data_IF_390666772955
#
_entry.id   IF_390666772955
#
_cell.length_a   1.000
_cell.length_b   1.000
_cell.length_c   1.000
_cell.angle_alpha   90.00
_cell.angle_beta   90.00
_cell.angle_gamma   90.00
#
_symmetry.space_group_name_H-M   'P 1'
#
loop_
_entity.id
_entity.type
_entity.pdbx_description
1 polymer ?
#
# COMPACT_ATOMS: atom_id res chain seq x y z
N UNK A 1 -30.80 -16.18 -34.23
CA UNK A 1 -30.37 -17.15 -32.70
C UNK A 1 -29.77 -17.66 -32.60
N UNK A 2 -28.64 -18.59 -33.49
CA UNK A 2 -27.55 -19.41 -33.26
C UNK A 2 -26.34 -17.73 -33.59
N UNK A 3 -26.26 -16.77 -34.02
CA UNK A 3 -25.43 -15.79 -33.93
C UNK A 3 -25.24 -15.05 -32.12
N UNK A 4 -26.54 -15.03 -31.80
CA UNK A 4 -26.53 -14.68 -30.11
C UNK A 4 -26.13 -15.66 -29.24
N UNK A 5 -26.42 -16.87 -29.59
CA UNK A 5 -25.58 -18.04 -28.94
C UNK A 5 -24.48 -18.05 -28.67
N UNK A 6 -23.47 -17.81 -29.85
CA UNK A 6 -22.37 -17.39 -30.33
C UNK A 6 -21.69 -16.74 -29.05
N UNK A 7 -22.38 -15.40 -29.37
CA UNK A 7 -21.78 -14.40 -28.79
C UNK A 7 -22.18 -13.96 -27.49
N UNK A 8 -23.01 -14.50 -26.54
CA UNK A 8 -23.31 -14.99 -25.24
C UNK A 8 -22.76 -16.00 -24.77
N UNK A 9 -21.95 -16.84 -25.21
CA UNK A 9 -20.70 -18.43 -25.06
C UNK A 9 -19.38 -17.56 -25.01
N UNK A 10 -19.19 -16.68 -26.09
CA UNK A 10 -17.72 -15.68 -25.84
C UNK A 10 -17.50 -15.04 -24.74
N UNK A 11 -18.99 -14.25 -24.45
CA UNK A 11 -19.17 -13.00 -23.08
C UNK A 11 -18.75 -13.93 -21.73
N UNK A 12 -19.81 -15.28 -21.49
CA UNK A 12 -18.82 -16.18 -20.32
C UNK A 12 -17.64 -16.43 -20.43
N UNK A 13 -17.03 -16.82 -21.65
CA UNK A 13 -15.66 -17.10 -21.43
C UNK A 13 -14.85 -16.21 -21.14
N UNK A 14 -15.16 -14.93 -22.09
CA UNK A 14 -14.70 -13.28 -21.11
C UNK A 14 -14.41 -12.98 -19.94
N UNK A 15 -16.06 -13.01 -19.06
CA UNK A 15 -16.10 -13.10 -17.78
C UNK A 15 -15.55 -14.11 -17.04
N UNK A 16 -15.17 -15.46 -17.61
CA UNK A 16 -14.86 -16.48 -16.39
C UNK A 16 -13.17 -15.86 -16.22
N UNK A 17 -12.59 -15.64 -17.30
CA UNK A 17 -11.33 -15.13 -17.50
C UNK A 17 -10.96 -13.65 -16.90
N UNK A 18 -11.87 -13.17 -16.72
CA UNK A 18 -11.45 -11.67 -16.09
C UNK A 18 -11.62 -12.05 -14.70
N UNK A 19 -12.57 -13.03 -14.02
CA UNK A 19 -13.31 -13.13 -12.99
C UNK A 19 -11.78 -14.07 -12.21
N UNK A 20 -11.22 -14.63 -12.96
CA UNK A 20 -9.76 -15.47 -12.32
C UNK A 20 -8.84 -14.55 -12.00
N UNK A 21 -8.59 -13.46 -13.25
CA UNK A 21 -7.38 -12.54 -13.35
C UNK A 21 -8.02 -11.63 -12.39
N UNK A 22 -9.00 -11.31 -11.85
CA UNK A 22 -9.03 -10.56 -10.53
C UNK A 22 -8.99 -11.50 -9.07
N UNK A 23 -9.73 -12.34 -8.97
CA UNK A 23 -9.61 -13.01 -7.84
C UNK A 23 -8.38 -13.63 -7.86
N UNK A 24 -7.78 -14.51 -8.84
CA UNK A 24 -6.93 -15.44 -8.12
C UNK A 24 -5.50 -14.89 -7.96
N UNK A 25 -5.39 -13.88 -8.95
CA UNK A 25 -4.55 -12.95 -9.20
C UNK A 25 -4.15 -11.60 -8.62
N UNK A 26 -5.26 -11.16 -8.96
CA UNK A 26 -4.80 -9.78 -8.15
C UNK A 26 -5.16 -9.56 -6.82
N UNK A 27 -6.22 -9.95 -6.25
CA UNK A 27 -7.11 -10.01 -5.03
C UNK A 27 -6.13 -11.25 -4.22
N UNK A 28 -6.05 -12.27 -4.65
CA UNK A 28 -4.58 -12.77 -3.97
C UNK A 28 -3.74 -11.80 -3.48
N UNK A 29 -3.22 -11.55 -4.35
CA UNK A 29 -1.90 -10.47 -4.40
C UNK A 29 -2.13 -9.57 -3.19
N UNK A 30 -2.98 -8.43 -3.48
CA UNK A 30 -3.46 -7.61 -2.33
C UNK A 30 -3.35 -8.04 -1.01
N UNK A 31 -4.54 -9.41 -0.81
CA UNK A 31 -4.66 -10.13 0.21
C UNK A 31 -3.29 -10.79 0.92
N UNK A 32 -1.98 -10.92 0.31
CA UNK A 32 -0.68 -11.55 0.63
C UNK A 32 0.04 -10.25 0.74
N UNK A 33 -0.29 -8.70 0.45
CA UNK A 33 0.53 -7.92 1.17
C UNK A 33 -0.14 -7.75 2.59
N UNK A 34 -1.70 -7.64 2.47
CA UNK A 34 -2.06 -7.04 3.66
C UNK A 34 -1.71 -8.21 4.82
N UNK A 35 -1.79 -9.53 4.73
CA UNK A 35 -0.82 -10.37 5.52
C UNK A 35 -0.04 -10.36 6.25
N UNK A 36 0.98 -9.58 5.45
CA UNK A 36 2.47 -9.81 5.92
C UNK A 36 2.60 -8.99 7.23
N UNK A 37 3.50 -9.79 7.72
CA UNK A 37 3.82 -9.27 9.11
C UNK A 37 5.35 -8.84 9.69
N UNK A 38 5.71 -6.77 9.26
CA UNK A 38 6.83 -6.43 9.19
C UNK A 38 7.43 -6.84 10.67
N UNK A 39 7.34 -7.27 11.55
CA UNK A 39 7.71 -7.76 12.92
C UNK A 39 6.88 -8.98 13.38
N UNK A 40 7.48 -9.79 13.58
CA UNK A 40 7.02 -11.33 14.45
C UNK A 40 7.14 -11.22 15.87
N UNK A 41 6.16 -11.14 16.69
CA UNK A 41 6.49 -11.20 18.25
C UNK A 41 7.65 -12.61 18.65
N UNK A 42 8.38 -12.71 18.96
CA UNK A 42 8.94 -14.24 19.85
C UNK A 42 8.06 -14.49 20.53
N UNK A 43 7.76 -16.02 20.57
CA UNK A 43 7.41 -16.34 21.76
C UNK A 43 7.79 -16.49 23.09
N UNK A 44 8.94 -16.09 22.93
CA UNK A 44 9.69 -15.47 24.88
C UNK A 44 10.28 -14.35 24.40
N UNK A 45 10.36 -13.74 25.80
CA UNK A 45 10.89 -12.50 26.16
C UNK A 45 12.24 -12.50 25.60
N UNK A 46 12.61 -11.43 24.51
CA UNK A 46 13.56 -11.60 23.91
C UNK A 46 14.03 -10.31 24.89
N UNK A 47 15.97 -10.22 24.81
CA UNK A 47 16.42 -8.47 24.80
C UNK A 47 16.12 -7.70 23.91
N UNK A 48 16.36 -5.84 23.85
CA UNK A 48 16.18 -4.73 22.60
C UNK A 48 17.57 -5.65 21.48
N UNK A 49 18.01 -5.44 22.15
CA UNK A 49 19.42 -6.11 20.82
C UNK A 49 18.86 -7.39 19.37
N UNK A 50 18.37 -8.07 20.27
CA UNK A 50 17.65 -9.26 19.33
C UNK A 50 16.44 -8.70 18.99
N UNK A 51 15.37 -7.74 19.84
CA UNK A 51 14.27 -7.30 19.58
C UNK A 51 14.64 -5.99 18.26
N UNK A 52 15.78 -5.81 17.94
CA UNK A 52 16.04 -4.52 16.84
C UNK A 52 16.41 -5.21 15.71
N UNK A 53 17.46 -6.30 16.12
CA UNK A 53 17.77 -7.38 14.50
C UNK A 53 16.99 -8.32 13.89
N UNK A 54 15.63 -9.12 14.87
CA UNK A 54 14.77 -9.46 14.01
C UNK A 54 13.61 -7.94 13.94
N UNK A 55 13.70 -7.33 14.31
CA UNK A 55 12.81 -6.41 13.49
C UNK A 55 13.29 -5.96 12.09
N UNK A 56 14.67 -5.38 12.10
CA UNK A 56 15.18 -4.90 11.07
C UNK A 56 14.91 -5.99 9.75
N UNK A 57 14.86 -7.52 10.14
CA UNK A 57 15.56 -8.37 9.28
C UNK A 57 14.26 -8.59 8.89
N UNK A 58 13.19 -8.96 9.28
CA UNK A 58 11.46 -8.60 9.39
C UNK A 58 11.22 -8.15 8.56
N UNK A 59 11.48 -7.27 8.33
CA UNK A 59 10.95 -5.96 8.23
C UNK A 59 11.47 -5.59 6.53
N UNK A 60 13.06 -6.12 6.23
CA UNK A 60 13.94 -5.81 5.37
C UNK A 60 13.26 -7.48 4.13
N UNK A 61 12.75 -8.36 5.14
CA UNK A 61 12.26 -9.37 4.35
C UNK A 61 11.32 -8.74 3.23
N UNK A 62 10.22 -8.32 4.53
CA UNK A 62 8.56 -8.11 4.29
C UNK A 62 8.59 -7.31 2.94
N UNK A 63 9.50 -6.27 3.26
CA UNK A 63 9.95 -5.25 1.63
C UNK A 63 9.98 -6.24 -0.11
N UNK A 64 10.92 -6.90 0.45
CA UNK A 64 11.36 -7.79 -0.79
C UNK A 64 9.82 -8.63 -1.24
N UNK A 65 9.46 -8.83 -0.30
CA UNK A 65 8.06 -9.95 -0.75
C UNK A 65 6.86 -9.05 -1.09
N UNK A 66 6.46 -7.70 -0.32
CA UNK A 66 5.12 -6.86 -0.86
C UNK A 66 5.83 -5.81 -1.91
N UNK A 67 7.20 -5.57 -2.01
CA UNK A 67 7.61 -5.52 -3.94
C UNK A 67 7.41 -6.45 -5.08
N UNK A 68 7.70 -7.67 -4.64
CA UNK A 68 7.44 -8.58 -5.70
C UNK A 68 5.85 -8.94 -6.24
N UNK A 69 5.13 -8.69 -4.91
CA UNK A 69 3.92 -8.72 -4.97
C UNK A 69 2.55 -7.77 -5.68
N UNK A 70 3.51 -6.68 -5.38
CA UNK A 70 2.94 -5.45 -5.81
C UNK A 70 3.07 -5.20 -7.20
N UNK A 71 4.24 -5.41 -7.77
CA UNK A 71 4.87 -5.51 -9.36
C UNK A 71 3.92 -6.93 -9.67
N UNK A 72 3.58 -8.40 -9.25
CA UNK A 72 2.69 -8.82 -9.50
C UNK A 72 1.31 -8.65 -9.53
N UNK A 73 1.01 -8.10 -9.26
CA UNK A 73 -0.50 -7.28 -8.96
C UNK A 73 -0.55 -6.07 -10.15
N UNK A 74 0.03 -5.52 -10.31
CA UNK A 74 0.21 -4.52 -11.43
C UNK A 74 0.05 -4.89 -12.69
N UNK A 75 1.32 -6.06 -13.03
CA UNK A 75 1.06 -6.91 -14.19
C UNK A 75 -0.51 -7.52 -14.00
N UNK A 76 -0.76 -7.95 -13.43
CA UNK A 76 -1.88 -8.77 -13.92
C UNK A 76 -3.23 -7.50 -13.77
N UNK A 77 -3.49 -6.51 -13.62
CA UNK A 77 -4.73 -5.61 -13.59
C UNK A 77 -4.31 -5.16 -14.87
N UNK A 78 -3.03 -4.47 -15.35
CA UNK A 78 -2.67 -4.01 -17.33
C UNK A 78 -2.75 -5.42 -17.93
N UNK A 79 -2.60 -7.08 -17.75
CA UNK A 79 -3.06 -7.72 -18.22
C UNK A 79 -4.16 -8.40 -17.94
N UNK A 80 -5.21 -7.83 -17.29
CA UNK A 80 -6.53 -7.86 -17.77
C UNK A 80 -7.19 -6.42 -18.06
N UNK A 81 -6.94 -5.34 -18.31
CA UNK A 81 -6.66 -4.22 -19.32
C UNK A 81 -6.77 -4.88 -20.78
N UNK A 82 -5.61 -5.67 -21.04
CA UNK A 82 -5.38 -5.71 -22.00
C UNK A 82 -6.12 -7.19 -23.03
N UNK A 83 -6.46 -8.03 -22.11
CA UNK A 83 -7.54 -8.75 -22.04
C UNK A 83 -8.99 -8.29 -22.46
N UNK A 84 -9.77 -7.28 -21.63
CA UNK A 84 -10.63 -6.75 -22.04
C UNK A 84 -10.37 -5.62 -23.43
N UNK A 85 -9.74 -5.23 -23.58
CA UNK A 85 -8.99 -4.18 -24.66
C UNK A 85 -8.87 -4.82 -26.09
N UNK A 86 -8.81 -5.90 -26.47
CA UNK A 86 -8.67 -6.93 -27.50
C UNK A 86 -10.27 -7.25 -27.75
N UNK A 87 -11.10 -7.59 -27.02
CA UNK A 87 -12.27 -7.54 -27.53
C UNK A 87 -13.31 -6.51 -27.89
N UNK A 88 -12.59 -4.93 -27.54
CA UNK A 88 -13.07 -4.14 -28.48
C UNK A 88 -13.50 -3.97 -29.50
N UNK A 89 -14.24 -2.73 -30.31
CA UNK A 89 -14.13 -2.67 -31.79
C UNK A 89 -12.77 -2.05 -32.13
N UNK A 90 -12.28 -2.36 -33.35
CA UNK A 90 -10.92 -1.52 -33.65
C UNK A 90 -11.09 0.13 -33.30
N UNK A 91 -11.72 0.85 -33.50
CA UNK A 91 -12.21 2.26 -33.45
C UNK A 91 -11.95 2.30 -31.98
N UNK A 92 -12.04 1.93 -31.21
CA UNK A 92 -11.99 2.13 -29.48
C UNK A 92 -10.96 1.63 -29.17
N UNK A 93 -10.52 0.42 -29.85
CA UNK A 93 -9.08 0.34 -29.16
C UNK A 93 -7.89 1.29 -29.68
N UNK A 94 -8.21 2.24 -30.48
CA UNK A 94 -7.23 3.32 -30.86
C UNK A 94 -7.27 4.19 -30.28
N UNK A 95 -8.70 4.68 -29.41
CA UNK A 95 -8.78 5.38 -28.91
C UNK A 95 -8.65 5.13 -27.10
N UNK A 96 -7.77 4.05 -26.86
CA UNK A 96 -7.24 3.63 -24.99
C UNK A 96 -5.78 3.54 -25.65
N UNK A 97 -4.81 4.91 -25.71
CA UNK A 97 -3.65 4.96 -26.29
C UNK A 97 -3.16 5.56 -24.77
N UNK A 98 -2.00 4.98 -24.53
CA UNK A 98 -1.30 6.07 -23.27
C UNK A 98 -0.11 7.04 -24.08
N UNK A 99 -0.92 8.48 -24.06
CA UNK A 99 -0.33 9.86 -24.77
C UNK A 99 0.48 10.03 -23.77
N UNK A 100 1.64 11.25 -24.29
CA UNK A 100 2.52 12.05 -23.08
C UNK A 100 1.95 12.88 -22.74
N UNK A 101 0.47 13.80 -22.75
CA UNK A 101 -0.32 14.48 -22.51
C UNK A 101 -0.31 14.14 -21.22
N UNK A 102 -1.37 13.35 -21.30
CA UNK A 102 -2.65 12.95 -19.95
C UNK A 102 -2.66 11.28 -19.62
N UNK A 103 -1.64 10.61 -20.05
CA UNK A 103 -1.28 8.54 -19.90
C UNK A 103 -3.05 8.25 -19.69
N UNK A 104 -3.86 8.52 -20.86
CA UNK A 104 -5.01 8.26 -21.04
C UNK A 104 -6.02 9.49 -21.69
N UNK A 105 -5.98 9.97 -22.77
CA UNK A 105 -6.74 11.19 -23.25
C UNK A 105 -8.28 10.56 -22.88
N UNK A 106 -9.02 11.63 -22.46
CA UNK A 106 -10.42 11.23 -22.29
C UNK A 106 -10.70 12.09 -23.72
N UNK A 107 -12.18 11.23 -24.42
CA UNK A 107 -12.47 10.96 -25.55
C UNK A 107 -13.63 12.18 -25.48
N UNK A 108 -14.43 12.55 -24.78
CA UNK A 108 -15.32 13.53 -25.02
C UNK A 108 -14.63 15.06 -24.07
N UNK A 109 -13.33 14.77 -24.21
CA UNK A 109 -12.42 16.21 -23.59
C UNK A 109 -13.24 16.83 -22.29
N UNK A 110 -12.88 16.20 -21.50
CA UNK A 110 -13.20 16.87 -20.06
C UNK A 110 -13.60 17.86 -19.91
N UNK A 111 -14.99 18.22 -19.22
CA UNK A 111 -15.57 19.74 -18.68
C UNK A 111 -15.04 20.33 -17.50
N UNK A 112 -14.48 21.57 -18.02
CA UNK A 112 -13.67 21.97 -16.76
C UNK A 112 -15.16 22.24 -15.81
N UNK A 113 -14.46 21.99 -14.45
CA UNK A 113 -15.34 22.38 -13.31
C UNK A 113 -15.14 23.70 -13.20
N UNK A 114 -16.16 24.65 -12.04
CA UNK A 114 -16.50 26.13 -12.31
C UNK A 114 -15.12 26.19 -11.52
N UNK A 115 -13.85 25.72 -10.89
CA UNK A 115 -12.89 25.82 -10.16
C UNK A 115 -11.31 25.57 -10.78
N UNK A 116 -11.46 25.54 -12.58
CA UNK A 116 -10.61 25.06 -13.03
C UNK A 116 -10.21 23.77 -13.37
N UNK A 117 -10.47 22.86 -12.80
CA UNK A 117 -9.85 21.81 -12.32
C UNK A 117 -10.56 20.46 -13.41
N UNK A 118 -9.62 19.66 -14.16
CA UNK A 118 -10.19 18.91 -15.12
C UNK A 118 -11.12 17.51 -14.45
N UNK A 119 -12.13 17.41 -14.68
CA UNK A 119 -12.73 16.20 -14.02
C UNK A 119 -12.49 14.98 -15.49
N UNK A 120 -11.88 14.29 -15.13
CA UNK A 120 -12.33 13.17 -16.21
C UNK A 120 -13.87 12.46 -16.27
N UNK A 121 -13.91 11.91 -17.58
CA UNK A 121 -15.18 11.58 -17.49
C UNK A 121 -15.15 10.29 -17.24
N UNK A 122 -16.67 9.82 -16.70
CA UNK A 122 -16.85 8.55 -16.12
C UNK A 122 -17.77 7.44 -17.01
N UNK A 123 -17.73 7.42 -18.50
CA UNK A 123 -18.63 7.76 -19.62
C UNK A 123 -17.51 6.82 -20.35
N UNK A 124 -16.60 7.19 -21.12
CA UNK A 124 -15.68 7.07 -21.76
C UNK A 124 -14.53 6.13 -21.83
N UNK A 125 -14.29 5.53 -22.58
CA UNK A 125 -13.35 4.04 -22.39
C UNK A 125 -11.87 4.18 -21.75
N UNK A 126 -11.18 5.30 -22.22
CA UNK A 126 -9.97 5.97 -21.86
C UNK A 126 -10.39 6.04 -20.24
N UNK A 127 -11.21 6.65 -19.79
CA UNK A 127 -11.10 7.36 -18.61
C UNK A 127 -11.56 5.89 -17.49
N UNK A 128 -11.93 4.99 -18.38
CA UNK A 128 -12.49 3.52 -17.35
C UNK A 128 -11.20 2.81 -17.11
N UNK A 129 -10.40 2.29 -18.40
CA UNK A 129 -9.10 1.98 -18.00
C UNK A 129 -8.13 2.64 -16.90
N UNK A 130 -8.47 4.29 -17.30
CA UNK A 130 -7.59 4.95 -15.75
C UNK A 130 -8.14 4.78 -14.27
N UNK A 131 -9.54 4.88 -14.72
CA UNK A 131 -9.67 4.85 -12.69
C UNK A 131 -9.82 3.34 -12.48
N UNK A 132 -9.51 2.42 -13.53
CA UNK A 132 -9.47 0.80 -12.87
C UNK A 132 -8.22 1.13 -12.81
N UNK A 133 -7.40 1.30 -13.26
CA UNK A 133 -5.65 1.30 -12.73
C UNK A 133 -5.65 2.09 -11.51
N UNK A 134 -6.57 3.59 -11.17
CA UNK A 134 -6.41 4.08 -10.19
C UNK A 134 -7.00 3.51 -8.66
N UNK A 135 -8.27 2.78 -8.97
CA UNK A 135 -8.60 1.95 -8.00
C UNK A 135 -7.71 1.12 -7.36
N UNK A 136 -7.35 -0.16 -8.43
CA UNK A 136 -6.40 -0.88 -7.89
C UNK A 136 -4.85 -0.90 -7.49
N UNK A 137 -4.12 0.68 -7.62
CA UNK A 137 -3.32 0.90 -7.31
C UNK A 137 -3.54 1.55 -5.78
N UNK A 138 -4.51 2.16 -5.86
CA UNK A 138 -5.33 2.81 -4.22
C UNK A 138 -5.29 1.54 -3.68
N UNK A 139 -5.97 0.23 -3.64
CA UNK A 139 -6.09 -0.92 -3.19
C UNK A 139 -4.68 -2.07 -3.12
N UNK A 140 -3.91 -1.13 -3.76
CA UNK A 140 -1.83 -2.02 -3.41
C UNK A 140 -1.77 -0.85 -2.12
N UNK A 141 -1.86 0.27 -2.25
CA UNK A 141 -1.71 1.20 -0.98
C UNK A 141 -2.18 0.87 0.78
N UNK A 142 -3.98 0.13 -0.22
CA UNK A 142 -4.10 0.15 1.17
C UNK A 142 -4.32 -1.16 2.00
N UNK A 143 -3.51 -2.08 1.15
CA UNK A 143 -2.96 -3.42 1.06
C UNK A 143 -1.89 -3.23 2.32
N UNK A 144 -0.56 -2.48 1.68
CA UNK A 144 0.22 -2.16 2.32
C UNK A 144 -0.02 -1.29 3.58
N UNK A 145 -0.72 -0.43 4.05
CA UNK A 145 -1.33 0.41 5.18
C UNK A 145 -1.69 -0.62 6.04
N UNK A 146 -2.71 -1.51 6.06
CA UNK A 146 -3.16 -2.96 6.58
C UNK A 146 -1.86 -3.81 6.94
N UNK A 147 -0.81 -3.91 6.24
CA UNK A 147 -0.01 -4.86 6.41
C UNK A 147 1.07 -4.39 7.85
N UNK A 148 1.23 -2.82 7.58
CA UNK A 148 1.73 -1.93 8.99
C UNK A 148 0.95 -1.98 9.84
N UNK A 149 -0.44 -1.48 10.09
CA UNK A 149 -1.17 -1.40 11.06
C UNK A 149 -1.35 -2.35 11.90
N UNK A 150 -1.75 -3.76 10.77
CA UNK A 150 -1.93 -5.07 11.42
C UNK A 150 -0.69 -5.51 12.45
N UNK A 151 0.70 -5.39 12.00
CA UNK A 151 2.05 -5.62 12.47
C UNK A 151 1.93 -4.30 13.62
N UNK A 152 2.30 -3.37 13.94
CA UNK A 152 1.81 -2.74 14.88
C UNK A 152 0.96 -2.72 16.03
N UNK A 153 -0.46 -3.26 15.79
CA UNK A 153 -1.27 -3.94 16.37
C UNK A 153 -0.81 -4.73 17.60
N UNK A 154 -0.29 -6.10 16.44
CA UNK A 154 0.07 -7.27 17.08
C UNK A 154 1.12 -6.68 18.73
N UNK A 155 2.10 -5.56 18.26
CA UNK A 155 3.16 -5.43 19.17
C UNK A 155 2.35 -4.74 20.62
N UNK A 156 1.24 -3.94 19.70
CA UNK A 156 0.21 -3.48 20.87
C UNK A 156 -0.39 -4.22 22.26
N UNK A 157 -0.99 -5.19 21.02
CA UNK A 157 -1.71 -6.01 21.98
C UNK A 157 -0.67 -6.88 22.79
N UNK A 158 0.55 -7.15 22.45
CA UNK A 158 1.43 -7.96 23.11
C UNK A 158 1.73 -7.21 24.51
N UNK A 159 2.06 -5.65 24.42
CA UNK A 159 2.18 -4.80 25.33
C UNK A 159 1.23 -4.37 26.11
N UNK A 160 -0.06 -4.40 25.88
CA UNK A 160 -1.20 -4.13 26.62
C UNK A 160 -1.94 -5.58 27.00
N UNK A 161 -1.38 -6.41 27.60
CA UNK A 161 -2.31 -7.53 27.67
C UNK A 161 -2.62 -7.18 29.30
N UNK A 162 -3.70 -7.29 29.55
CA UNK A 162 -4.28 -7.18 31.01
C UNK A 162 -3.77 -8.00 31.62
N UNK A 163 -3.49 -7.81 33.17
CA UNK A 163 -3.79 -8.49 33.99
C UNK A 163 -5.10 -8.82 34.67
N UNK A 164 -5.67 -10.50 34.31
CA UNK A 164 -6.63 -10.85 34.86
C UNK A 164 -6.80 -11.17 36.82
N UNK A 165 -6.58 -10.42 37.43
CA UNK A 165 -7.08 -11.10 39.01
C UNK A 165 -8.45 -11.52 38.71
N UNK A 166 -8.37 -13.01 39.42
CA UNK A 166 -9.88 -13.65 39.61
C UNK A 166 -9.65 -14.08 40.90
N UNK A 167 -10.29 -12.84 42.29
CA UNK A 167 -10.19 -13.14 43.44
C UNK A 167 -8.31 -13.44 43.57
N UNK A 168 -7.96 -14.40 44.66
CA UNK A 168 -6.59 -14.12 45.20
C UNK A 168 -5.52 -15.61 44.19
N UNK A 169 -6.39 -15.85 43.29
CA UNK A 169 -5.52 -16.81 42.25
C UNK A 169 -5.15 -16.45 41.15
N UNK A 170 -4.03 -16.21 40.55
CA UNK A 170 -3.47 -15.84 39.38
C UNK A 170 -4.03 -17.07 38.41
N UNK A 171 -4.73 -17.02 37.67
CA UNK A 171 -5.30 -17.75 36.73
C UNK A 171 -3.92 -17.60 35.79
N UNK A 172 -3.26 -18.77 36.32
CA UNK A 172 -1.81 -19.00 34.97
C UNK A 172 -1.86 -19.50 33.53
N UNK A 173 -3.19 -19.73 33.16
CA UNK A 173 -3.61 -20.34 32.38
C UNK A 173 -3.63 -19.47 31.06
N UNK A 174 -3.06 -17.85 30.78
CA UNK A 174 -3.18 -17.39 29.83
C UNK A 174 -1.55 -16.52 29.99
N UNK A 175 -0.66 -17.96 29.87
CA UNK A 175 0.91 -17.13 30.02
C UNK A 175 1.01 -15.74 29.19
N UNK A 176 0.95 -14.90 30.04
CA UNK A 176 1.81 -13.67 29.52
C UNK A 176 2.91 -13.68 29.15
N UNK A 177 2.74 -13.18 27.90
CA UNK A 177 4.17 -13.13 26.94
C UNK A 177 4.63 -11.29 26.90
N UNK A 178 5.58 -11.43 28.07
CA UNK A 178 6.06 -10.49 27.92
C UNK A 178 6.97 -10.39 26.67
N UNK A 179 7.11 -9.01 26.11
CA UNK A 179 8.00 -8.65 24.86
C UNK A 179 9.19 -8.55 24.88
N UNK A 180 9.86 -8.05 26.34
CA UNK A 180 10.94 -7.56 26.54
C UNK A 180 11.51 -8.71 27.84
N UNK A 181 12.67 -9.06 28.02
CA UNK A 181 13.51 -9.73 28.89
C UNK A 181 14.12 -8.21 29.68
N UNK A 182 14.12 -8.81 31.08
CA UNK A 182 15.23 -7.14 31.42
C UNK A 182 16.19 -7.84 32.78
N UNK A 183 16.67 -7.21 33.41
CA UNK A 183 17.67 -7.60 34.44
C UNK A 183 17.74 -6.69 35.52
N UNK A 184 17.83 -7.07 36.53
CA UNK A 184 17.52 -6.03 37.93
C UNK A 184 19.07 -5.96 38.56
N UNK A 185 19.60 -4.85 38.04
CA UNK A 185 21.28 -4.71 38.69
C UNK A 185 21.05 -3.65 39.72
N UNK A 186 21.71 -4.38 40.92
CA UNK A 186 22.30 -3.42 42.44
C UNK A 186 23.57 -2.94 42.13
N UNK A 187 23.03 -1.82 42.15
CA UNK A 187 24.18 -0.76 42.10
C UNK A 187 23.88 -0.01 43.29
N UNK A 188 24.69 -0.12 44.35
CA UNK A 188 24.45 0.57 45.54
C UNK A 188 24.46 1.97 46.05
N UNK A 189 23.32 2.74 46.43
CA UNK A 189 22.29 2.38 47.44
C UNK A 189 21.04 1.67 46.52
N UNK A 190 21.44 2.14 45.27
CA UNK A 190 20.38 1.77 44.05
C UNK A 190 20.18 0.54 43.63
N UNK A 191 18.89 -0.07 43.04
CA UNK A 191 18.19 -0.86 41.93
C UNK A 191 18.26 -0.49 41.10
N UNK A 192 18.55 -0.98 39.76
CA UNK A 192 18.28 -0.11 38.60
C UNK A 192 17.71 -1.32 37.97
N UNK A 193 16.72 -0.94 36.93
CA UNK A 193 16.43 -2.07 35.92
C UNK A 193 17.31 -1.94 34.40
N UNK A 194 17.89 -2.78 34.08
CA UNK A 194 18.22 -2.43 32.89
C UNK A 194 17.89 -3.61 31.79
N UNK A 195 17.79 -3.56 30.82
CA UNK A 195 17.43 -1.65 30.16
C UNK A 195 16.12 -1.23 31.08
N UNK A 196 16.62 0.65 31.02
CA UNK A 196 15.23 1.51 31.06
C UNK A 196 13.78 1.07 30.58
N UNK A 197 13.22 1.60 31.35
CA UNK A 197 12.16 1.75 30.58
C UNK A 197 11.92 2.98 29.61
N UNK A 198 12.53 4.36 29.67
CA UNK A 198 13.10 4.70 28.44
C UNK A 198 14.07 4.06 27.57
N UNK A 199 14.69 3.36 27.51
CA UNK A 199 15.68 2.53 26.35
C UNK A 199 14.62 1.42 25.82
N UNK A 200 13.85 0.91 26.61
CA UNK A 200 12.81 0.13 26.08
C UNK A 200 11.85 0.80 24.92
N UNK A 201 11.09 2.23 25.73
CA UNK A 201 10.31 3.10 25.01
C UNK A 201 11.04 3.49 23.63
N UNK A 202 12.46 3.91 23.39
CA UNK A 202 13.07 4.65 22.40
C UNK A 202 13.13 3.58 21.69
N UNK A 203 13.88 2.49 21.95
CA UNK A 203 13.54 1.04 21.23
C UNK A 203 12.48 0.59 20.25
N UNK A 204 11.19 0.57 20.89
CA UNK A 204 9.94 0.32 20.08
C UNK A 204 9.59 1.73 19.05
N UNK A 205 9.96 2.76 19.98
CA UNK A 205 9.54 3.95 18.77
C UNK A 205 10.54 3.59 17.54
N UNK A 206 11.98 3.55 17.52
CA UNK A 206 12.75 3.13 16.42
C UNK A 206 11.94 2.15 15.34
N UNK A 207 11.30 1.17 16.13
CA UNK A 207 11.24 -0.27 15.69
C UNK A 207 9.82 -0.17 14.66
N UNK A 208 8.90 1.30 15.76
CA UNK A 208 7.82 1.49 14.95
C UNK A 208 8.37 2.02 13.67
N UNK A 209 9.21 3.28 13.81
CA UNK A 209 9.93 4.35 12.70
C UNK A 209 9.89 3.56 11.58
N UNK A 210 10.84 2.10 11.80
CA UNK A 210 11.34 1.97 10.64
C UNK A 210 10.03 1.16 10.00
N UNK A 211 9.31 0.57 10.47
CA UNK A 211 8.30 -0.50 9.93
C UNK A 211 7.33 0.94 9.19
N UNK A 212 7.09 1.89 9.41
CA UNK A 212 6.17 3.18 8.93
C UNK A 212 7.28 3.71 7.60
N UNK A 213 8.22 3.81 7.16
CA UNK A 213 9.23 3.83 6.48
C UNK A 213 9.58 2.56 5.30
N UNK A 214 9.01 1.50 5.23
CA UNK A 214 8.87 0.31 4.49
C UNK A 214 8.69 0.80 3.13
N UNK A 215 7.19 1.37 3.23
CA UNK A 215 6.12 2.25 2.28
C UNK A 215 7.45 3.07 1.47
N UNK A 216 8.67 3.25 2.05
CA UNK A 216 9.75 4.14 1.12
C UNK A 216 10.74 3.36 -0.10
N UNK A 217 10.63 2.56 0.96
CA UNK A 217 11.43 0.99 -0.06
C UNK A 217 11.08 0.06 -1.12
N UNK A 218 9.78 0.41 -1.19
CA UNK A 218 8.71 0.56 -2.13
C UNK A 218 8.78 0.91 -3.70
N UNK A 219 9.18 0.09 -4.79
CA UNK A 219 9.29 0.74 -5.97
C UNK A 219 7.82 1.31 -6.32
N UNK A 220 7.10 2.08 -7.05
CA UNK A 220 5.79 2.71 -7.35
C UNK A 220 5.43 2.25 -8.57
N UNK A 221 4.02 2.02 -8.55
CA UNK A 221 3.63 1.88 -9.65
C UNK A 221 3.72 2.40 -10.67
N UNK A 222 3.75 2.04 -12.82
CA UNK A 222 3.80 2.80 -13.27
C UNK A 222 3.00 4.09 -13.61
N UNK A 223 1.76 3.47 -13.23
CA UNK A 223 0.22 4.32 -13.60
C UNK A 223 0.99 5.64 -12.43
N UNK A 224 1.25 5.30 -11.11
CA UNK A 224 1.55 6.53 -9.87
C UNK A 224 2.53 7.20 -10.33
N UNK A 225 3.57 7.03 -10.77
CA UNK A 225 4.92 7.68 -11.61
C UNK A 225 3.72 8.85 -12.82
N UNK A 226 3.14 8.30 -13.66
CA UNK A 226 2.94 9.20 -14.63
C UNK A 226 1.82 9.72 -14.15
N UNK A 227 0.92 9.39 -12.90
CA UNK A 227 -0.32 10.31 -12.10
C UNK A 227 0.34 11.81 -11.67
N UNK A 228 1.51 11.48 -11.27
CA UNK A 228 2.36 12.40 -10.68
C UNK A 228 3.46 13.53 -11.53
N UNK A 229 3.66 13.05 -12.85
CA UNK A 229 4.29 13.56 -13.91
C UNK A 229 2.75 14.62 -14.72
N UNK A 230 1.84 14.00 -14.44
CA UNK A 230 0.55 14.83 -15.09
C UNK A 230 0.43 16.03 -13.56
N UNK A 231 0.25 15.90 -12.43
CA UNK A 231 -0.57 16.64 -11.88
C UNK A 231 0.90 17.54 -11.67
N UNK A 232 2.42 17.47 -11.61
CA UNK A 232 3.12 18.23 -11.96
C UNK A 232 3.15 19.40 -12.71
N UNK A 233 3.07 18.96 -14.25
CA UNK A 233 2.45 19.80 -15.69
C UNK A 233 1.36 20.48 -14.82
N UNK A 234 0.24 19.92 -14.46
CA UNK A 234 -0.73 20.64 -13.51
C UNK A 234 -0.35 22.17 -13.12
N UNK A 235 0.45 21.82 -11.88
CA UNK A 235 0.94 22.77 -11.30
C UNK A 235 1.91 23.88 -12.02
N UNK A 236 2.77 23.12 -12.57
CA UNK A 236 3.42 24.34 -13.45
C UNK A 236 3.03 25.27 -14.48
N UNK A 237 1.97 24.56 -15.13
CA UNK A 237 0.86 25.48 -15.85
C UNK A 237 0.26 26.68 -14.90
N UNK A 238 -0.88 25.96 -13.68
CA UNK A 238 -0.82 26.65 -12.60
C UNK A 238 -0.64 28.09 -12.53
N UNK A 239 0.89 27.60 -12.11
CA UNK A 239 1.87 28.68 -11.96
C UNK A 239 1.97 29.48 -12.59
N UNK A 240 2.40 29.14 -13.90
CA UNK A 240 2.17 30.04 -14.82
C UNK A 240 1.29 30.98 -15.27
N UNK A 241 0.01 30.32 -15.10
CA UNK A 241 -1.12 31.58 -15.80
C UNK A 241 -1.58 32.23 -14.06
N UNK A 242 -0.98 31.99 -13.01
CA UNK A 242 -0.94 33.17 -11.81
C UNK A 242 0.04 33.71 -11.42
N UNK A 243 0.89 33.78 -12.61
CA UNK A 243 2.14 34.57 -12.16
C UNK A 243 3.30 34.11 -11.06
N UNK A 244 2.71 33.02 -10.44
CA UNK A 244 3.97 32.07 -8.79
C UNK A 244 5.45 32.03 -9.95
N UNK A 245 5.72 31.84 -8.84
CA UNK A 245 7.41 31.08 -8.79
C UNK A 245 6.96 29.73 -9.21
N UNK A 246 7.29 28.93 -10.42
CA UNK A 246 7.11 27.56 -10.43
C UNK A 246 7.85 26.94 -10.01
N UNK A 247 9.38 26.73 -9.08
CA UNK A 247 9.30 26.27 -8.25
C UNK A 247 9.40 26.13 -7.09
N UNK A 248 8.97 26.92 -6.35
CA UNK A 248 8.27 27.25 -5.13
C UNK A 248 6.94 27.03 -5.08
N UNK A 249 6.02 26.53 -6.79
CA UNK A 249 4.39 26.26 -6.37
C UNK A 249 4.78 24.67 -6.40
N UNK A 250 5.46 23.91 -7.84
CA UNK A 250 5.77 22.73 -7.61
C UNK A 250 6.71 21.94 -5.92
N UNK A 251 7.47 22.59 -5.65
CA UNK A 251 8.00 22.40 -4.29
C UNK A 251 6.85 22.17 -3.07
N UNK A 252 5.77 23.16 -2.62
CA UNK A 252 4.89 23.62 -1.97
C UNK A 252 3.61 22.03 -2.40
N UNK A 253 3.32 22.12 -3.48
CA UNK A 253 2.40 21.55 -4.08
C UNK A 253 2.01 19.77 -4.66
N UNK A 254 3.51 19.74 -4.97
CA UNK A 254 3.95 18.30 -5.97
C UNK A 254 3.41 17.17 -4.87
N UNK A 255 2.79 15.97 -5.47
CA UNK A 255 2.74 15.30 -4.64
C UNK A 255 4.28 14.17 -4.86
N UNK A 256 4.35 13.95 -3.22
CA UNK A 256 5.90 13.02 -2.83
C UNK A 256 5.79 11.80 -3.48
N UNK A 257 6.88 11.01 -4.13
CA UNK A 257 6.99 10.12 -4.05
C UNK A 257 6.92 9.39 -2.31
N UNK A 258 6.42 7.75 -2.50
CA UNK A 258 6.85 7.01 -1.77
C UNK A 258 8.13 6.56 -1.31
N UNK A 259 8.83 6.70 -2.31
CA UNK A 259 10.35 6.44 -2.63
C UNK A 259 11.26 7.71 -2.59
N UNK A 260 12.73 7.63 -1.95
CA UNK A 260 13.30 8.92 -1.74
C UNK A 260 14.19 8.61 -2.73
#
# INVERSE_FOLDING_TARGET
>A
INNVRLELDQLRILITDCTDILQCRIDNALQTIAEIQLCEPQQDPISLDEFSKLTDESSQQAVGLITKQASLCEKAVRYLLEVLKKRLKPHEQVQIKESDSEYYDCALKSAMNTKGHVTRCNDCQPCAFFNFLTIYWNKNIDAIVQCTRSSLETIRKRLQQPVRYVGEEVIRDQVRNPLFRTDIVLSIPNVLVKPSLDDMQSQLNKSANTMLKIGQDIPEWYHAQKLREITIKEIEKQALDEGEDVKLAVQAKAPKPLHK
#
